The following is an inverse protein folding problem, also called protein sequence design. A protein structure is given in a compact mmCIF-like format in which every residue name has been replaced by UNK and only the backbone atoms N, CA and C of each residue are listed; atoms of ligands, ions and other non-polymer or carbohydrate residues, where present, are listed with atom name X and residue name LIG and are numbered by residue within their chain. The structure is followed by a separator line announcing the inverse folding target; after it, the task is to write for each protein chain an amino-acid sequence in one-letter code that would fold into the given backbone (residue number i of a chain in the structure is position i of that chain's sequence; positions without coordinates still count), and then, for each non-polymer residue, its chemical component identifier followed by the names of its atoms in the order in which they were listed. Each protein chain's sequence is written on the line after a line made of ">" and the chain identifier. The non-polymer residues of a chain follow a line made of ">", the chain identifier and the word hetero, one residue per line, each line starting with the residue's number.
data_IF_743788658895
#
_entry.id   IF_743788658895
#
_cell.length_a   1.000
_cell.length_b   1.000
_cell.length_c   1.000
_cell.angle_alpha   90.00
_cell.angle_beta   90.00
_cell.angle_gamma   90.00
#
_symmetry.space_group_name_H-M   'P 1'
#
loop_
_entity.id
_entity.type
_entity.pdbx_description
1 polymer ?
#
# COMPACT_ATOMS: atom_id res chain seq x y z
N UNK A 1 -40.23 7.61 2.54
CA UNK A 1 -38.21 7.73 2.33
C UNK A 1 -37.98 6.73 1.30
N UNK A 2 -37.45 7.26 0.06
CA UNK A 2 -36.29 6.55 -1.06
C UNK A 2 -35.35 6.72 -0.16
N UNK A 3 -34.75 5.12 0.00
CA UNK A 3 -33.29 4.91 0.31
C UNK A 3 -32.23 5.19 -1.02
N UNK A 4 -31.72 6.28 -1.05
CA UNK A 4 -30.74 6.80 -2.02
C UNK A 4 -29.98 5.92 -2.10
N UNK A 5 -30.30 4.50 -2.95
CA UNK A 5 -28.75 3.56 -3.33
C UNK A 5 -28.01 4.29 -3.98
N UNK A 6 -26.52 5.16 -3.04
CA UNK A 6 -25.86 5.77 -3.45
C UNK A 6 -24.67 4.97 -4.31
N UNK A 7 -24.95 5.10 -5.27
CA UNK A 7 -24.38 4.12 -6.72
C UNK A 7 -22.79 4.24 -6.14
N UNK A 8 -21.74 3.20 -5.81
CA UNK A 8 -20.59 2.95 -5.51
C UNK A 8 -20.00 3.10 -6.72
N UNK A 9 -18.99 4.32 -6.68
CA UNK A 9 -17.87 4.62 -7.52
C UNK A 9 -17.48 3.93 -8.03
N UNK A 10 -16.75 3.64 -9.62
CA UNK A 10 -15.93 2.42 -10.30
C UNK A 10 -14.47 2.43 -9.88
N UNK A 11 -13.67 1.71 -9.63
CA UNK A 11 -12.44 1.32 -9.88
C UNK A 11 -12.09 0.61 -10.03
N UNK A 12 -10.54 0.18 -11.72
CA UNK A 12 -10.11 -0.58 -11.44
C UNK A 12 -8.78 -1.10 -10.40
N UNK A 13 -8.36 -1.84 -10.15
CA UNK A 13 -7.13 -2.36 -9.84
C UNK A 13 -6.48 -3.32 -10.53
N UNK A 14 -5.05 -3.13 -10.77
CA UNK A 14 -4.04 -3.30 -11.72
C UNK A 14 -2.72 -3.82 -10.91
N UNK A 15 -2.94 -5.12 -10.36
CA UNK A 15 -1.52 -5.55 -9.17
C UNK A 15 -0.71 -6.86 -9.90
N UNK A 16 0.28 -7.43 -9.34
CA UNK A 16 1.19 -8.42 -9.67
C UNK A 16 2.55 -7.64 -9.57
N UNK A 17 3.47 -9.11 -9.22
CA UNK A 17 4.96 -8.81 -9.04
C UNK A 17 5.66 -8.18 -10.03
N UNK A 18 6.73 -7.91 -9.71
CA UNK A 18 7.96 -6.45 -10.51
C UNK A 18 8.02 -7.20 -11.94
N UNK A 19 7.96 -6.22 -12.72
CA UNK A 19 8.57 -7.10 -14.01
C UNK A 19 7.43 -8.06 -15.05
N UNK A 20 6.35 -7.98 -14.06
CA UNK A 20 4.88 -8.63 -15.12
C UNK A 20 4.44 -8.04 -16.38
N UNK A 21 4.15 -6.65 -16.14
CA UNK A 21 4.12 -5.70 -17.35
C UNK A 21 3.32 -5.17 -16.86
N UNK A 22 2.71 -4.44 -15.80
CA UNK A 22 1.70 -3.87 -15.33
C UNK A 22 1.91 -2.61 -15.91
N UNK A 23 2.79 -2.10 -16.28
CA UNK A 23 2.80 -0.35 -17.14
C UNK A 23 2.01 -0.64 -18.15
N UNK A 24 2.71 -1.79 -19.46
CA UNK A 24 2.10 -1.62 -20.36
C UNK A 24 0.50 -1.59 -20.50
N UNK A 25 -0.12 -2.76 -19.51
CA UNK A 25 -1.36 -3.40 -20.19
C UNK A 25 -1.91 -2.05 -19.50
N UNK A 26 -1.74 -1.47 -18.12
CA UNK A 26 -2.57 -0.15 -17.80
C UNK A 26 -2.55 0.68 -18.47
N UNK A 27 -1.69 1.66 -19.45
CA UNK A 27 -1.63 2.35 -20.39
C UNK A 27 -2.78 1.73 -21.15
N UNK A 28 -2.67 0.63 -22.08
CA UNK A 28 -3.62 0.00 -22.63
C UNK A 28 -5.33 0.06 -22.17
N UNK A 29 -5.00 -0.12 -21.10
CA UNK A 29 -6.64 -0.72 -20.37
C UNK A 29 -7.16 1.14 -20.21
N UNK A 30 -6.19 2.38 -19.82
CA UNK A 30 -6.46 3.55 -19.67
C UNK A 30 -7.37 4.29 -20.62
N UNK A 31 -6.54 4.10 -21.97
CA UNK A 31 -7.04 4.58 -23.33
C UNK A 31 -8.68 3.77 -23.66
N UNK A 32 -8.59 2.30 -23.55
CA UNK A 32 -9.70 1.61 -23.46
C UNK A 32 -11.03 2.16 -22.68
N UNK A 33 -10.83 2.59 -21.89
CA UNK A 33 -12.19 3.12 -20.71
C UNK A 33 -11.84 4.48 -20.37
N UNK A 34 -11.36 5.55 -21.04
CA UNK A 34 -10.91 6.55 -20.47
C UNK A 34 -10.69 6.48 -19.12
N UNK A 35 -9.32 6.01 -18.96
CA UNK A 35 -9.29 5.73 -17.77
C UNK A 35 -8.00 7.12 -17.43
N UNK A 36 -8.23 7.24 -15.67
CA UNK A 36 -6.49 7.69 -15.50
C UNK A 36 -5.94 7.15 -14.44
N UNK A 37 -4.32 7.18 -13.87
CA UNK A 37 -3.60 6.32 -13.15
C UNK A 37 -3.23 6.80 -11.95
N UNK A 38 -3.31 5.75 -10.82
CA UNK A 38 -2.45 6.24 -9.55
C UNK A 38 -1.80 4.85 -9.11
N UNK A 39 -0.35 5.53 -8.80
CA UNK A 39 0.70 4.82 -8.51
C UNK A 39 0.06 3.92 -7.43
N UNK A 40 0.16 2.59 -6.66
CA UNK A 40 0.26 2.03 -5.51
C UNK A 40 1.79 1.96 -5.59
N UNK A 41 2.51 2.19 -5.95
CA UNK A 41 3.89 1.68 -5.81
C UNK A 41 5.05 2.76 -4.35
N UNK A 42 5.30 2.63 -3.38
CA UNK A 42 6.22 3.12 -2.39
C UNK A 42 7.52 3.93 -2.59
N UNK A 43 8.07 3.56 -3.93
CA UNK A 43 9.17 4.16 -4.29
C UNK A 43 8.74 5.36 -5.35
N UNK A 44 8.13 5.05 -6.30
CA UNK A 44 7.71 5.97 -7.37
C UNK A 44 7.15 7.49 -7.24
N UNK A 45 6.94 7.44 -5.68
CA UNK A 45 6.32 8.38 -5.17
C UNK A 45 7.68 9.95 -4.96
N UNK A 46 8.68 9.62 -4.95
CA UNK A 46 9.61 10.15 -4.57
C UNK A 46 10.45 10.56 -5.81
N UNK A 47 10.59 12.04 -5.94
CA UNK A 47 11.45 12.41 -7.46
C UNK A 47 13.13 12.10 -7.31
N UNK A 48 13.29 12.20 -8.45
CA UNK A 48 14.76 11.59 -8.63
C UNK A 48 14.78 10.75 -8.24
N UNK A 49 14.37 9.66 -7.69
CA UNK A 49 14.58 8.04 -8.06
C UNK A 49 14.19 7.47 -8.96
N UNK A 50 14.80 7.87 -10.11
CA UNK A 50 13.99 7.25 -11.38
C UNK A 50 14.56 5.96 -11.92
N UNK A 51 16.01 5.49 -11.88
CA UNK A 51 16.53 4.52 -12.37
C UNK A 51 16.25 3.29 -11.43
N UNK A 52 16.47 2.80 -10.31
CA UNK A 52 16.23 1.83 -9.24
C UNK A 52 14.55 1.71 -9.14
N UNK A 53 13.91 2.58 -8.91
CA UNK A 53 12.58 2.22 -9.11
C UNK A 53 11.75 2.04 -10.10
N UNK A 54 12.24 1.99 -11.09
CA UNK A 54 12.02 2.18 -12.38
C UNK A 54 10.74 2.32 -13.09
N UNK A 55 10.74 3.97 -12.63
CA UNK A 55 9.77 5.24 -12.71
C UNK A 55 9.19 5.06 -13.96
N UNK A 56 8.07 5.07 -14.34
CA UNK A 56 6.98 5.03 -16.05
C UNK A 56 8.02 6.96 -16.32
N UNK A 57 8.27 6.62 -17.66
CA UNK A 57 8.90 8.36 -18.16
C UNK A 57 8.01 8.89 -18.80
N UNK A 58 7.40 10.07 -18.92
CA UNK A 58 6.58 10.46 -19.80
C UNK A 58 6.22 10.43 -21.07
N UNK A 59 7.09 9.68 -21.76
CA UNK A 59 6.79 9.38 -23.41
C UNK A 59 6.38 8.25 -22.98
N UNK A 60 6.39 7.27 -21.62
CA UNK A 60 5.42 6.24 -21.58
C UNK A 60 4.33 6.49 -21.54
N UNK A 61 3.84 7.23 -20.86
CA UNK A 61 2.89 7.79 -20.14
C UNK A 61 1.45 8.03 -20.82
N UNK A 62 2.04 8.56 -22.32
CA UNK A 62 1.03 8.74 -23.72
C UNK A 62 0.05 9.09 -23.49
N UNK A 63 0.24 10.56 -22.89
CA UNK A 63 -0.92 11.76 -22.49
C UNK A 63 -1.88 11.24 -21.42
N UNK A 64 -1.81 9.92 -20.65
CA UNK A 64 -2.55 9.42 -19.67
C UNK A 64 -1.56 9.90 -18.35
N UNK A 65 -2.53 11.07 -17.64
CA UNK A 65 -2.47 11.63 -15.83
C UNK A 65 -1.95 10.56 -14.97
N UNK A 66 -0.86 10.70 -14.54
CA UNK A 66 -0.60 9.81 -13.50
C UNK A 66 -0.31 10.66 -12.48
N UNK A 67 -0.72 9.69 -11.43
CA UNK A 67 -0.77 10.66 -9.83
C UNK A 67 -0.19 9.41 -9.11
N UNK A 68 0.35 10.32 -8.26
CA UNK A 68 1.41 9.61 -7.04
C UNK A 68 2.96 9.33 -7.91
N UNK A 69 3.18 10.03 -8.86
CA UNK A 69 4.66 10.10 -9.46
C UNK A 69 5.23 10.97 -8.70
N UNK A 70 6.48 11.50 -8.59
CA UNK A 70 7.14 12.34 -8.37
C UNK A 70 6.74 13.71 -7.46
N UNK A 71 5.71 13.01 -6.52
CA UNK A 71 5.04 14.28 -5.67
C UNK A 71 5.97 14.28 -4.33
N UNK A 72 7.16 13.80 -3.97
CA UNK A 72 7.59 13.72 -2.55
C UNK A 72 8.98 14.21 -3.02
N UNK A 73 9.27 14.77 -1.89
CA UNK A 73 11.06 14.88 -2.29
C UNK A 73 11.52 13.68 -1.06
N UNK A 74 13.12 12.75 -1.68
CA UNK A 74 13.28 11.52 -1.09
C UNK A 74 13.63 11.82 0.76
N UNK A 75 13.57 12.82 1.25
CA UNK A 75 13.78 13.53 2.74
C UNK A 75 11.66 13.32 3.40
N UNK A 76 11.34 13.24 2.72
CA UNK A 76 9.76 13.17 3.01
C UNK A 76 9.05 11.94 3.58
N UNK A 77 8.77 11.71 4.82
CA UNK A 77 7.86 10.37 4.92
C UNK A 77 7.01 10.05 3.50
N UNK A 78 6.75 8.62 3.72
CA UNK A 78 5.17 8.13 2.78
C UNK A 78 5.11 6.81 3.31
N UNK A 79 4.29 6.79 4.18
CA UNK A 79 3.31 5.58 4.69
C UNK A 79 2.19 5.18 4.10
N UNK A 80 0.86 4.39 4.13
CA UNK A 80 0.05 3.84 4.21
C UNK A 80 -1.03 5.12 4.14
N UNK A 81 -0.85 5.71 5.63
CA UNK A 81 -1.77 6.75 5.78
C UNK A 81 -1.74 7.90 4.86
N UNK A 82 -0.61 8.65 4.59
CA UNK A 82 -0.07 9.51 3.74
C UNK A 82 -0.88 8.85 2.17
N UNK A 83 -0.19 7.93 1.49
CA UNK A 83 -0.91 7.12 0.48
C UNK A 83 -2.25 7.43 0.17
N UNK A 84 -3.05 6.90 1.61
CA UNK A 84 -5.17 6.58 1.40
C UNK A 84 -5.19 7.88 0.96
N UNK A 85 -4.59 8.95 1.91
CA UNK A 85 -5.40 10.21 1.73
C UNK A 85 -4.96 10.94 0.28
N UNK A 86 -3.54 10.69 -0.23
CA UNK A 86 -3.24 11.17 -1.38
C UNK A 86 -4.19 10.23 -2.41
N UNK A 87 -4.23 9.42 -2.43
CA UNK A 87 -5.02 8.43 -3.37
C UNK A 87 -6.62 8.95 -3.45
N UNK A 88 -7.10 9.17 -2.16
CA UNK A 88 -8.40 9.76 -1.97
C UNK A 88 -8.25 10.93 -2.57
N UNK A 89 -7.94 11.73 -2.75
CA UNK A 89 -7.39 13.15 -3.21
C UNK A 89 -7.33 13.10 -4.86
N UNK A 90 -6.58 11.95 -5.57
CA UNK A 90 -6.60 11.57 -6.82
C UNK A 90 -8.12 10.68 -7.53
N UNK A 91 -8.47 10.16 -6.93
CA UNK A 91 -10.04 9.64 -6.69
C UNK A 91 -10.95 10.60 -7.13
N UNK A 92 -11.13 11.65 -6.34
CA UNK A 92 -12.14 13.08 -6.62
C UNK A 92 -11.05 13.59 -8.01
N UNK A 93 -10.42 13.88 -8.04
CA UNK A 93 -10.08 14.77 -9.24
C UNK A 93 -10.31 13.78 -10.34
N UNK A 94 -10.04 12.65 -10.41
CA UNK A 94 -10.46 11.69 -11.44
C UNK A 94 -11.88 11.51 -12.14
N UNK A 95 -12.70 11.32 -10.99
CA UNK A 95 -14.36 11.54 -10.77
C UNK A 95 -15.02 12.86 -11.16
N UNK A 96 -14.04 13.72 -11.14
CA UNK A 96 -14.55 14.80 -11.35
C UNK A 96 -14.37 15.23 -12.98
N UNK A 97 -13.03 14.45 -13.50
CA UNK A 97 -12.83 14.75 -14.76
C UNK A 97 -13.68 13.61 -15.84
N UNK A 98 -14.63 13.08 -15.36
CA UNK A 98 -15.53 11.90 -15.99
C UNK A 98 -15.20 10.53 -16.36
N UNK A 99 -13.73 10.41 -15.63
CA UNK A 99 -13.20 9.17 -15.82
C UNK A 99 -12.73 8.21 -15.20
N UNK A 100 -12.15 7.05 -15.65
CA UNK A 100 -12.50 5.75 -14.37
C UNK A 100 -10.66 5.56 -13.79
N UNK A 101 -10.96 5.80 -12.68
CA UNK A 101 -9.41 5.76 -11.79
C UNK A 101 -8.93 3.97 -12.25
N UNK A 102 -7.55 3.76 -12.17
CA UNK A 102 -6.92 2.40 -12.32
C UNK A 102 -5.97 2.85 -11.79
N UNK A 103 -5.78 2.35 -10.13
CA UNK A 103 -4.81 1.78 -9.14
C UNK A 103 -3.86 0.84 -9.73
N UNK A 104 -2.51 1.21 -10.16
CA UNK A 104 -1.70 -0.13 -10.45
C UNK A 104 -0.23 -0.05 -9.65
N UNK A 105 -0.21 -0.59 -9.24
CA UNK A 105 0.84 -1.18 -8.09
C UNK A 105 1.19 -2.47 -7.72
N UNK A 106 2.52 -2.86 -6.64
CA UNK A 106 2.72 -3.93 -5.97
C UNK A 106 2.61 -3.75 -4.52
N UNK A 107 2.60 -2.65 -4.06
CA UNK A 107 2.30 -2.50 -2.65
C UNK A 107 0.59 -3.08 -2.28
N UNK A 108 0.30 -4.44 -1.80
CA UNK A 108 -0.94 -4.95 -1.94
C UNK A 108 -1.64 -4.21 -0.82
N UNK A 109 -0.86 -3.73 0.60
CA UNK A 109 -1.04 -3.11 1.96
C UNK A 109 -1.45 -1.70 1.16
N UNK A 110 -0.87 -1.04 0.30
CA UNK A 110 -1.36 0.06 0.59
C UNK A 110 -2.91 0.25 -0.48
N UNK A 111 -3.12 -0.60 -1.78
CA UNK A 111 -4.11 -1.23 -2.52
C UNK A 111 -5.98 -1.46 -1.20
N UNK A 112 -5.39 -2.21 -0.42
CA UNK A 112 -5.92 -3.04 0.84
C UNK A 112 -6.79 -1.89 1.83
N UNK A 113 -5.60 -1.15 2.06
CA UNK A 113 -6.10 0.27 3.10
C UNK A 113 -7.21 1.40 1.65
N UNK A 114 -6.52 1.54 0.42
CA UNK A 114 -7.76 2.36 -0.33
C UNK A 114 -8.94 1.80 -0.27
N UNK A 115 -9.05 0.29 -0.71
CA UNK A 115 -10.16 -0.71 -1.29
C UNK A 115 -11.11 -0.67 -0.54
N UNK A 116 -10.43 -0.92 0.95
CA UNK A 116 -11.70 -0.99 1.93
C UNK A 116 -11.78 0.26 3.31
N UNK A 117 -10.78 1.23 2.61
CA UNK A 117 -11.15 2.26 3.45
C UNK A 117 -10.90 2.16 5.22
N UNK A 118 -9.26 1.39 5.28
CA UNK A 118 -9.08 0.99 6.63
C UNK A 118 -8.72 2.37 6.90
N UNK A 119 -9.35 2.05 8.56
CA UNK A 119 -9.05 3.33 9.75
C UNK A 119 -7.67 3.21 10.16
N UNK A 120 -6.72 4.07 9.84
CA UNK A 120 -5.40 4.03 10.72
C UNK A 120 -5.55 5.46 11.97
N UNK A 121 -5.31 4.65 12.97
CA UNK A 121 -5.01 5.89 14.30
C UNK A 121 -4.31 7.15 14.12
N UNK A 122 -4.79 8.30 14.03
CA UNK A 122 -3.26 9.43 13.44
C UNK A 122 -2.26 9.14 14.85
N UNK A 123 -2.55 8.39 15.56
CA UNK A 123 -1.54 8.25 16.88
C UNK A 123 -0.18 7.43 16.85
N UNK A 124 0.42 7.69 15.30
CA UNK A 124 1.62 7.20 14.48
C UNK A 124 2.99 7.89 14.82
N UNK A 125 2.93 8.91 15.90
CA UNK A 125 3.83 9.31 16.15
C UNK A 125 5.17 8.94 17.04
N UNK A 126 6.15 8.54 17.10
CA UNK A 126 7.31 8.15 18.00
C UNK A 126 6.45 8.72 19.20
N UNK A 127 6.15 7.56 20.05
CA UNK A 127 5.81 7.42 21.30
C UNK A 127 6.90 7.00 21.91
N UNK A 128 7.27 7.78 23.22
CA UNK A 128 8.08 6.95 24.41
C UNK A 128 8.36 5.95 24.53
N UNK A 129 6.52 5.07 24.48
CA UNK A 129 6.83 3.54 24.59
C UNK A 129 7.09 2.93 23.73
N UNK A 130 7.37 3.36 22.32
CA UNK A 130 7.97 2.91 21.28
C UNK A 130 9.39 2.70 21.48
N UNK A 131 9.93 3.63 22.40
CA UNK A 131 11.50 3.70 22.39
C UNK A 131 11.89 2.69 23.91
N UNK A 132 10.52 2.49 24.94
CA UNK A 132 10.60 1.52 26.04
C UNK A 132 10.64 0.00 25.39
N UNK A 133 9.97 -0.09 24.26
CA UNK A 133 10.00 -1.27 23.86
C UNK A 133 10.90 -1.83 23.13
N UNK A 134 11.68 -0.95 22.48
CA UNK A 134 13.07 -1.34 21.86
C UNK A 134 14.06 -1.53 22.47
N UNK A 135 14.06 -0.91 23.39
CA UNK A 135 15.12 -0.74 24.99
C UNK A 135 14.99 -2.02 25.39
N UNK A 136 13.81 -2.11 25.76
CA UNK A 136 13.38 -3.77 26.44
C UNK A 136 13.63 -4.94 25.48
N UNK A 137 13.45 -4.91 24.47
CA UNK A 137 14.01 -5.96 23.41
C UNK A 137 15.53 -6.23 23.03
N UNK A 138 16.35 -4.93 23.12
CA UNK A 138 17.76 -4.80 23.24
C UNK A 138 18.02 -5.55 24.62
N UNK A 139 17.94 -5.34 25.70
CA UNK A 139 18.37 -5.94 27.11
C UNK A 139 17.80 -7.10 27.60
N UNK A 140 16.48 -7.59 26.81
CA UNK A 140 16.07 -8.85 27.18
C UNK A 140 15.95 -10.25 25.94
N UNK A 141 16.28 -9.15 24.76
CA UNK A 141 16.07 -10.32 23.58
C UNK A 141 14.58 -10.42 23.16
N UNK A 142 14.81 -10.63 21.58
CA UNK A 142 12.95 -10.66 21.15
C UNK A 142 12.55 -11.75 21.54
N UNK A 143 12.78 -12.46 22.32
CA UNK A 143 11.77 -13.78 22.60
C UNK A 143 10.59 -12.81 23.96
N UNK A 144 11.31 -12.40 25.10
CA UNK A 144 10.81 -11.68 25.96
C UNK A 144 10.12 -10.50 25.32
N UNK A 145 10.33 -9.71 24.52
CA UNK A 145 9.33 -8.47 23.83
C UNK A 145 7.76 -9.18 23.26
N UNK A 146 8.07 -10.71 22.46
CA UNK A 146 7.68 -10.98 22.06
C UNK A 146 6.45 -11.89 22.52
N UNK A 147 7.15 -12.56 24.05
CA UNK A 147 6.30 -13.19 25.26
C UNK A 147 5.01 -12.10 25.68
N UNK A 148 5.65 -10.95 25.64
CA UNK A 148 4.90 -9.62 26.33
C UNK A 148 3.91 -9.54 25.39
N UNK A 149 3.87 -9.76 23.66
CA UNK A 149 2.64 -9.63 22.70
C UNK A 149 1.46 -10.64 23.49
N UNK A 150 2.18 -11.95 23.54
CA UNK A 150 1.78 -13.30 23.40
C UNK A 150 0.47 -12.79 24.91
N UNK A 151 0.88 -12.31 25.50
CA UNK A 151 0.22 -12.15 27.07
C UNK A 151 -0.97 -11.42 26.77
N UNK A 152 -0.80 -10.49 25.78
CA UNK A 152 -1.76 -9.16 25.58
C UNK A 152 -2.76 -9.45 24.43
N UNK A 153 -2.33 -10.14 23.29
CA UNK A 153 -2.69 -10.41 21.76
C UNK A 153 -2.30 -11.51 21.48
N UNK A 154 -2.54 -13.41 21.93
CA UNK A 154 -1.96 -14.15 21.68
C UNK A 154 -2.57 -14.58 20.13
N UNK A 155 -3.05 -14.15 19.24
CA UNK A 155 -3.79 -14.51 17.94
C UNK A 155 -2.59 -13.48 16.95
N UNK A 156 -2.27 -12.29 17.39
CA UNK A 156 -0.89 -11.69 16.75
C UNK A 156 0.06 -11.99 17.43
N UNK A 157 0.65 -12.56 18.12
CA UNK A 157 1.76 -13.31 18.54
C UNK A 157 2.09 -15.01 17.66
N UNK A 158 1.10 -15.33 17.65
CA UNK A 158 0.60 -16.67 16.60
C UNK A 158 1.38 -16.45 14.88
N UNK A 159 1.26 -15.30 14.24
CA UNK A 159 1.11 -14.78 13.10
C UNK A 159 2.30 -13.74 12.88
N UNK A 160 2.89 -12.98 14.29
CA UNK A 160 4.20 -12.69 13.84
C UNK A 160 5.04 -12.88 14.90
N UNK A 161 6.32 -13.56 13.23
CA UNK A 161 7.71 -13.81 14.28
C UNK A 161 8.02 -13.12 15.39
N UNK A 162 9.21 -13.66 16.32
CA UNK A 162 9.65 -12.98 17.04
C UNK A 162 10.51 -11.74 16.39
N UNK A 163 11.03 -12.09 15.72
CA UNK A 163 12.76 -11.59 14.85
C UNK A 163 11.96 -10.07 14.26
N UNK A 164 10.80 -10.16 14.14
CA UNK A 164 9.59 -9.08 13.84
C UNK A 164 9.56 -8.24 14.36
N UNK A 165 10.46 -7.73 15.46
CA UNK A 165 10.55 -6.41 16.18
C UNK A 165 9.57 -5.45 16.13
N UNK A 166 9.32 -4.88 14.84
CA UNK A 166 8.88 -3.83 14.20
C UNK A 166 7.40 -4.02 14.56
N UNK A 167 7.12 -5.04 14.21
CA UNK A 167 5.72 -5.37 13.86
C UNK A 167 5.15 -5.77 15.72
N UNK A 168 6.10 -6.63 16.30
CA UNK A 168 5.38 -6.49 17.83
C UNK A 168 5.38 -5.62 18.47
N UNK A 169 6.45 -4.38 18.38
CA UNK A 169 6.38 -3.40 18.84
C UNK A 169 5.16 -2.92 18.28
N UNK A 170 4.99 -2.64 17.03
CA UNK A 170 3.35 -1.99 16.75
C UNK A 170 1.94 -2.25 17.41
N UNK A 171 2.14 -3.78 17.55
CA UNK A 171 0.97 -4.19 17.70
C UNK A 171 0.37 -4.13 19.25
N UNK A 172 2.02 -4.14 20.23
CA UNK A 172 1.85 -4.04 21.39
C UNK A 172 1.85 -2.14 21.89
N UNK A 173 2.04 -1.25 20.56
CA UNK A 173 1.76 0.09 20.92
C UNK A 173 0.40 0.41 20.77
N UNK A 174 -0.35 -0.37 20.02
CA UNK A 174 -1.51 -0.57 19.08
C UNK A 174 -2.29 -0.65 20.82
N UNK A 175 -2.67 -1.55 20.98
CA UNK A 175 -3.28 -1.82 22.28
C UNK A 175 -2.66 -0.71 23.65
N UNK A 176 -1.04 -0.23 23.92
CA UNK A 176 -0.89 0.71 24.93
C UNK A 176 -2.08 1.69 24.32
N UNK A 177 -2.19 2.26 23.15
CA UNK A 177 -2.73 3.57 22.62
C UNK A 177 -4.75 3.32 22.93
N UNK A 178 -5.01 2.12 22.72
CA UNK A 178 -6.87 1.95 22.02
C UNK A 178 -7.49 1.10 23.28
N UNK A 179 -6.17 0.27 23.74
CA UNK A 179 -7.03 -0.93 24.68
C UNK A 179 -7.63 -1.99 24.20
N UNK A 180 -7.47 -1.84 22.66
CA UNK A 180 -8.00 -2.80 21.59
C UNK A 180 -6.74 -3.91 20.97
N UNK A 181 -7.23 -5.31 20.75
CA UNK A 181 -6.00 -5.76 20.49
C UNK A 181 -6.21 -5.50 18.88
N UNK A 182 -4.78 -5.67 18.13
CA UNK A 182 -4.64 -5.36 16.85
C UNK A 182 -5.03 -6.43 15.75
N UNK A 183 -5.40 -7.46 16.39
CA UNK A 183 -5.59 -9.02 15.93
C UNK A 183 -7.38 -8.65 15.92
N UNK A 184 -7.81 -8.09 16.66
CA UNK A 184 -9.39 -7.98 16.77
C UNK A 184 -10.39 -6.64 15.52
N UNK A 185 -8.98 -5.36 16.19
CA UNK A 185 -8.72 -4.18 15.01
C UNK A 185 -8.93 -5.15 13.92
N UNK A 186 -7.81 -5.41 13.00
CA UNK A 186 -7.21 -6.24 11.93
C UNK A 186 -8.81 -7.16 11.51
N UNK A 187 -9.30 -7.89 12.19
CA UNK A 187 -10.56 -8.95 11.64
C UNK A 187 -11.93 -7.51 11.58
N UNK A 188 -12.23 -6.87 12.01
CA UNK A 188 -12.75 -5.70 11.85
C UNK A 188 -13.01 -4.72 10.65
N UNK A 189 -11.60 -4.60 10.64
CA UNK A 189 -11.09 -3.54 9.24
C UNK A 189 -11.24 -4.92 7.87
N UNK A 190 -11.09 -6.15 7.75
CA UNK A 190 -11.14 -7.36 6.96
C UNK A 190 -12.59 -7.52 6.42
N UNK A 191 -13.59 -6.94 7.70
CA UNK A 191 -15.19 -7.27 7.23
C UNK A 191 -15.88 -6.05 6.63
N UNK A 192 -14.37 -5.12 6.27
CA UNK A 192 -15.43 -3.67 5.94
C UNK A 192 -15.95 -3.68 4.45
N UNK A 193 -16.90 -3.59 3.74
CA UNK A 193 -17.46 -3.51 2.84
C UNK A 193 -16.53 -2.31 1.89
N UNK A 194 -15.76 -2.73 0.40
CA UNK A 194 -15.92 -1.91 0.01
C UNK A 194 -16.90 -0.44 -0.22
N UNK A 195 -15.85 0.70 -0.56
CA UNK A 195 -16.76 1.82 -0.97
C UNK A 195 -17.04 1.56 -2.08
N UNK A 196 -15.59 1.54 -2.78
CA UNK A 196 -16.37 1.25 -4.59
C UNK A 196 -16.95 0.18 -5.26
N UNK A 197 -16.95 -0.10 -6.77
CA UNK A 197 -17.66 -0.79 -7.49
C UNK A 197 -16.51 -1.08 -7.92
N UNK A 198 -15.70 -2.20 -7.84
CA UNK A 198 -14.42 -2.26 -8.23
C UNK A 198 -13.98 -3.43 -9.00
N UNK A 199 -13.13 -3.40 -9.88
CA UNK A 199 -12.79 -5.46 -10.36
C UNK A 199 -11.30 -4.91 -10.48
N UNK A 200 -10.57 -6.17 -9.71
CA UNK A 200 -9.28 -6.64 -9.22
C UNK A 200 -8.37 -7.70 -10.09
N UNK A 201 -7.57 -6.85 -10.79
CA UNK A 201 -6.94 -7.93 -11.70
C UNK A 201 -5.81 -8.58 -11.06
N UNK A 202 -5.00 -9.37 -11.26
CA UNK A 202 -4.04 -9.76 -10.62
C UNK A 202 -2.81 -10.50 -11.98
N UNK A 203 -2.28 -9.38 -11.95
CA UNK A 203 -0.89 -10.03 -13.18
C UNK A 203 -0.36 -11.40 -12.76
N UNK A 204 0.34 -12.39 -13.62
CA UNK A 204 1.40 -13.29 -13.09
C UNK A 204 1.81 -13.65 -14.11
N UNK A 205 2.63 -14.83 -14.20
CA UNK A 205 3.72 -15.56 -15.13
C UNK A 205 4.73 -16.59 -14.32
N UNK A 206 5.13 -17.46 -15.29
CA UNK A 206 6.04 -18.37 -14.45
C UNK A 206 7.64 -17.44 -13.93
N UNK A 207 7.75 -18.36 -13.10
CA UNK A 207 8.79 -17.56 -12.12
C UNK A 207 9.82 -17.39 -12.72
N UNK A 208 10.28 -18.14 -13.48
CA UNK A 208 11.30 -18.47 -14.40
C UNK A 208 11.27 -17.16 -15.34
N UNK A 209 10.50 -16.45 -15.93
CA UNK A 209 10.14 -15.69 -16.94
C UNK A 209 10.18 -14.18 -15.94
N UNK A 210 9.81 -14.01 -15.01
CA UNK A 210 9.91 -13.03 -14.44
C UNK A 210 11.24 -12.23 -13.95
N UNK A 211 11.71 -13.94 -13.29
CA UNK A 211 13.17 -13.82 -12.75
C UNK A 211 14.03 -12.70 -14.23
N UNK A 212 14.29 -13.82 -15.31
CA UNK A 212 14.56 -12.67 -16.39
C UNK A 212 14.41 -11.93 -16.66
N UNK A 213 13.19 -11.73 -16.91
CA UNK A 213 12.81 -9.85 -17.00
C UNK A 213 13.23 -9.08 -15.55
N UNK A 214 13.53 -9.12 -14.61
CA UNK A 214 13.54 -8.61 -13.60
C UNK A 214 15.36 -8.39 -13.98
N UNK A 215 16.23 -9.30 -14.33
CA UNK A 215 17.50 -9.12 -14.37
C UNK A 215 17.70 -8.30 -15.54
N UNK A 216 17.24 -8.74 -17.02
CA UNK A 216 17.41 -7.69 -18.02
C UNK A 216 17.12 -6.84 -17.73
N UNK A 217 15.90 -6.08 -16.82
CA UNK A 217 15.49 -4.76 -15.94
C UNK A 217 16.69 -4.06 -15.51
N UNK A 218 17.50 -5.44 -14.66
CA UNK A 218 18.77 -4.61 -13.88
C UNK A 218 19.45 -4.07 -14.88
N UNK A 219 19.81 -5.07 -15.69
CA UNK A 219 21.16 -4.45 -17.28
C UNK A 219 20.63 -3.13 -17.73
N UNK A 220 19.67 -2.90 -18.08
CA UNK A 220 19.14 -1.79 -18.87
C UNK A 220 18.61 -0.45 -17.47
N UNK A 221 18.77 -0.91 -16.16
CA UNK A 221 19.24 0.42 -15.59
C UNK A 221 21.07 0.84 -15.18
N UNK A 222 21.37 0.04 -15.16
CA UNK A 222 23.23 -0.03 -15.21
C UNK A 222 23.64 0.55 -16.48
N UNK A 223 22.96 0.68 -17.52
CA UNK A 223 23.38 0.98 -18.73
C UNK A 223 23.36 2.81 -19.45
#
# INVERSE_FOLDING_TARGET
>A
MKQQYKTKKPLIILTGPTAVGKTKLSIELAKAVNGQMISADSMQVYRHMDIGTAKIRPEEMQDIPHYLIDVLDPWESFDVVRFQTMAKEALEKIYTAGAIPIVVGGTGFYIQALLYNIDFDENDSETGYRSELQSFADRHGVEALHDRLRQVDEKSADMIHPNNIKRVIRALEFYHQTGTRISEHNETQRQKESPYRFVYFVLDDERERIYRRIDQRIDQMLD
#
